data_IF_340474291252
#
_entry.id   IF_340474291252
#
_cell.length_a   1.000
_cell.length_b   1.000
_cell.length_c   1.000
_cell.angle_alpha   90.00
_cell.angle_beta   90.00
_cell.angle_gamma   90.00
#
_symmetry.space_group_name_H-M   'P 1'
#
loop_
_entity.id
_entity.type
_entity.pdbx_description
1 polymer ?
#
# COMPACT_ATOMS: atom_id res chain seq x y z
N UNK A 1 18.92 -18.84 -5.20
CA UNK A 1 18.48 -20.25 -4.44
C UNK A 1 18.21 -19.33 -3.37
N UNK A 2 16.98 -19.32 -2.15
CA UNK A 2 16.30 -18.73 -1.34
C UNK A 2 16.26 -17.02 -1.35
N UNK A 3 15.84 -16.14 -3.17
CA UNK A 3 15.31 -15.06 -2.80
C UNK A 3 14.17 -14.82 -3.20
N UNK A 4 13.39 -13.99 -2.48
CA UNK A 4 12.01 -13.41 -2.43
C UNK A 4 12.35 -12.93 -4.10
N UNK A 5 11.27 -12.65 -4.68
CA UNK A 5 10.62 -11.96 -6.12
C UNK A 5 9.76 -10.83 -5.04
N UNK A 6 8.98 -10.01 -6.29
CA UNK A 6 7.60 -9.16 -6.38
C UNK A 6 7.89 -8.21 -4.68
N UNK A 7 6.58 -8.08 -4.16
CA UNK A 7 7.07 -7.41 -2.93
C UNK A 7 5.35 -7.14 -2.82
N UNK A 8 5.23 -6.23 -2.18
CA UNK A 8 3.94 -5.43 -1.73
C UNK A 8 3.57 -3.73 -1.99
N UNK A 9 2.42 -3.51 -3.08
CA UNK A 9 1.98 -2.37 -2.82
C UNK A 9 0.78 -1.79 -2.09
N UNK A 10 1.63 -0.68 -1.48
CA UNK A 10 1.19 0.09 -0.37
C UNK A 10 0.44 1.22 -1.13
N UNK A 11 -0.83 1.40 -1.05
CA UNK A 11 -1.76 3.13 -1.45
C UNK A 11 -1.51 3.86 -1.00
N UNK A 12 -0.81 5.12 -0.75
CA UNK A 12 -0.40 6.09 -0.30
C UNK A 12 -1.33 7.02 -0.69
N UNK A 13 -1.58 7.63 -1.86
CA UNK A 13 -2.24 8.86 -2.78
C UNK A 13 -2.46 8.22 -3.98
N UNK A 14 -2.88 6.98 -4.40
CA UNK A 14 -3.23 6.31 -5.97
C UNK A 14 -4.65 6.81 -6.40
N UNK A 15 -4.61 7.47 -7.62
CA UNK A 15 -6.57 7.48 -8.31
C UNK A 15 -7.07 5.79 -7.93
N UNK A 16 -7.89 5.77 -6.56
CA UNK A 16 -8.61 4.36 -6.31
C UNK A 16 -9.39 4.11 -7.87
N UNK A 17 -9.98 5.05 -8.50
CA UNK A 17 -10.78 4.74 -9.55
C UNK A 17 -10.41 3.91 -10.45
N UNK A 18 -8.73 3.49 -10.72
CA UNK A 18 -8.52 2.67 -11.47
C UNK A 18 -9.05 0.74 -10.97
N UNK A 19 -9.06 0.68 -9.88
CA UNK A 19 -9.39 -0.27 -9.14
C UNK A 19 -11.14 -0.98 -9.98
N UNK A 20 -11.87 -0.09 -9.91
CA UNK A 20 -13.40 -0.14 -10.88
C UNK A 20 -13.26 -1.34 -12.01
N UNK A 21 -11.84 -0.88 -13.08
CA UNK A 21 -11.37 -1.67 -14.11
C UNK A 21 -11.19 -3.21 -13.88
N UNK A 22 -11.23 -3.34 -12.36
CA UNK A 22 -10.35 -4.79 -12.02
C UNK A 22 -11.55 -5.60 -10.91
N UNK A 23 -11.73 -6.79 -11.90
CA UNK A 23 -12.66 -7.63 -11.47
C UNK A 23 -11.89 -8.80 -10.24
N UNK A 24 -11.65 -8.55 -9.13
CA UNK A 24 -10.80 -9.67 -8.21
C UNK A 24 -12.19 -10.73 -7.88
N UNK A 25 -11.00 -12.19 -8.13
CA UNK A 25 -12.12 -13.23 -7.69
C UNK A 25 -12.24 -13.53 -6.81
N UNK A 26 -13.39 -13.79 -5.75
CA UNK A 26 -13.78 -14.03 -4.65
C UNK A 26 -13.55 -12.68 -3.76
N UNK A 27 -13.61 -11.34 -3.85
CA UNK A 27 -13.62 -10.15 -2.70
C UNK A 27 -14.68 -9.14 -3.43
N UNK A 28 -15.69 -9.56 -3.65
CA UNK A 28 -16.67 -8.57 -3.71
C UNK A 28 -17.30 -7.69 -2.54
N UNK A 29 -17.57 -7.93 -1.76
CA UNK A 29 -17.70 -7.23 -0.65
C UNK A 29 -17.04 -6.58 -0.02
N UNK A 30 -16.10 -5.98 -0.13
CA UNK A 30 -15.06 -4.72 -0.08
C UNK A 30 -14.25 -3.88 -0.60
N UNK A 31 -14.03 -3.02 -0.58
CA UNK A 31 -13.45 -1.84 -1.73
C UNK A 31 -11.84 -1.87 -1.17
N UNK A 32 -11.11 -1.14 -2.11
CA UNK A 32 -9.86 -0.54 -1.58
C UNK A 32 -10.18 0.78 -1.18
N UNK A 33 -8.94 1.44 -0.09
CA UNK A 33 -8.63 2.57 0.45
C UNK A 33 -7.17 2.70 0.28
N UNK A 34 -6.96 4.13 0.41
CA UNK A 34 -5.39 4.38 0.51
C UNK A 34 -5.14 5.07 1.93
N UNK A 35 -3.95 5.54 2.31
CA UNK A 35 -3.58 6.60 3.43
C UNK A 35 -3.72 7.52 3.78
N UNK A 36 -3.76 8.34 2.30
CA UNK A 36 -4.90 9.60 2.00
C UNK A 36 -5.99 9.72 2.73
N UNK A 37 -6.88 8.61 2.06
CA UNK A 37 -8.24 8.75 2.20
C UNK A 37 -8.83 8.62 3.83
N UNK A 38 -7.78 7.50 4.38
CA UNK A 38 -8.03 7.15 5.97
C UNK A 38 -7.80 8.17 6.80
N UNK A 39 -6.61 9.12 6.39
CA UNK A 39 -5.89 9.88 7.47
C UNK A 39 -5.97 11.52 7.40
N UNK A 40 -6.81 11.85 5.90
CA UNK A 40 -6.56 13.44 5.63
C UNK A 40 -5.84 13.95 6.10
N UNK A 41 -4.91 13.98 6.29
CA UNK A 41 -3.22 14.87 6.28
C UNK A 41 -2.46 15.16 5.24
N UNK A 42 -1.88 16.09 5.36
CA UNK A 42 -0.77 16.45 4.66
C UNK A 42 0.63 15.68 4.89
N UNK A 43 0.47 14.42 3.71
CA UNK A 43 1.28 13.62 3.63
C UNK A 43 2.50 14.08 2.62
N UNK A 44 3.82 14.17 3.01
CA UNK A 44 5.14 14.03 2.18
C UNK A 44 5.63 12.29 2.01
N UNK A 45 5.75 11.98 0.39
CA UNK A 45 6.23 10.70 0.54
C UNK A 45 7.43 10.18 0.82
N UNK A 46 8.03 10.84 0.96
CA UNK A 46 9.67 10.78 2.05
C UNK A 46 8.96 10.16 3.33
N UNK A 47 8.12 10.87 4.35
CA UNK A 47 8.47 10.41 5.48
C UNK A 47 7.54 8.82 5.91
N UNK A 48 6.47 8.91 4.31
CA UNK A 48 5.85 7.48 4.25
C UNK A 48 6.96 6.20 4.09
N UNK A 49 8.09 6.62 2.79
CA UNK A 49 9.01 6.02 2.70
C UNK A 49 9.97 5.55 3.79
N UNK A 50 10.36 6.39 4.69
CA UNK A 50 11.39 6.40 5.69
C UNK A 50 10.64 5.21 6.66
N UNK A 51 9.76 5.89 7.01
CA UNK A 51 8.39 4.86 8.09
C UNK A 51 8.48 3.43 7.47
N UNK A 52 8.01 3.21 6.08
CA UNK A 52 8.01 2.01 5.69
C UNK A 52 9.80 1.15 5.92
N UNK A 53 10.55 1.60 5.42
CA UNK A 53 11.88 1.11 6.11
C UNK A 53 12.47 1.10 7.35
N UNK A 54 12.59 1.79 8.27
CA UNK A 54 12.11 1.58 9.55
C UNK A 54 11.51 0.27 9.95
N UNK A 55 10.39 0.38 9.80
CA UNK A 55 9.48 -0.71 9.34
C UNK A 55 9.69 -2.02 9.70
N UNK A 56 10.51 -2.14 7.89
CA UNK A 56 10.91 -3.27 7.36
C UNK A 56 12.30 -3.91 8.29
N UNK A 57 13.04 -3.19 8.44
CA UNK A 57 14.30 -2.99 8.79
C UNK A 57 14.05 -3.93 10.51
N UNK A 58 12.93 -3.31 11.62
CA UNK A 58 12.71 -3.86 12.60
C UNK A 58 12.09 -5.58 12.48
N UNK A 59 11.58 -5.99 11.35
CA UNK A 59 10.61 -7.12 11.05
C UNK A 59 11.90 -7.99 10.85
N UNK A 60 12.65 -7.71 10.16
CA UNK A 60 13.47 -8.73 9.21
C UNK A 60 14.62 -9.39 10.39
N UNK A 61 15.08 -8.02 11.25
CA UNK A 61 16.02 -8.27 12.73
C UNK A 61 15.17 -8.98 13.44
#
# INVERSE_FOLDING_TARGET
>A
KWVTMHGYALNVKPNLNFYNGLIPCGIFEHGVTSIFELMNIRLKMFEIVKKNIIQFERKLK
#
